data_IF_341909012551
#
_entry.id   IF_341909012551
#
_cell.length_a   1.000
_cell.length_b   1.000
_cell.length_c   1.000
_cell.angle_alpha   90.00
_cell.angle_beta   90.00
_cell.angle_gamma   90.00
#
_symmetry.space_group_name_H-M   'P 1'
#
loop_
_entity.id
_entity.type
_entity.pdbx_description
1 polymer ?
#
# COMPACT_ATOMS: atom_id res chain seq x y z
N UNK A 1 2.32 10.22 4.68
CA UNK A 1 1.56 8.73 5.06
C UNK A 1 2.18 8.04 5.36
N UNK A 2 1.67 6.76 5.34
CA UNK A 2 1.88 5.39 6.69
C UNK A 2 1.85 4.11 5.57
N UNK A 3 2.00 3.14 5.43
CA UNK A 3 1.96 1.67 5.00
C UNK A 3 1.44 1.20 6.32
N UNK A 4 0.79 -0.05 5.95
CA UNK A 4 -0.14 -0.58 7.07
C UNK A 4 1.05 -1.77 7.10
N UNK A 5 0.85 -2.31 8.44
CA UNK A 5 2.04 -3.51 8.93
C UNK A 5 1.54 -4.59 9.85
N UNK A 6 0.89 -5.64 10.07
CA UNK A 6 0.12 -6.79 10.62
C UNK A 6 0.32 -6.24 12.30
N UNK A 7 1.49 -6.08 13.01
CA UNK A 7 1.08 -5.34 13.80
C UNK A 7 0.26 -4.21 14.47
N UNK A 8 -0.02 -3.42 13.39
CA UNK A 8 -0.65 -2.28 13.36
C UNK A 8 -2.25 -2.84 13.10
N UNK A 9 -2.41 -3.26 12.05
CA UNK A 9 -3.60 -4.23 11.02
C UNK A 9 -4.51 -4.66 12.21
N UNK A 10 -3.55 -5.76 13.16
CA UNK A 10 -3.64 -6.22 13.73
C UNK A 10 -4.97 -5.39 15.51
N UNK A 11 -4.26 -4.82 15.90
CA UNK A 11 -4.99 -4.03 16.44
C UNK A 11 -5.90 -3.39 16.50
N UNK A 12 -6.03 -2.73 15.27
CA UNK A 12 -7.31 -2.04 15.09
C UNK A 12 -8.30 -2.87 14.21
N UNK A 13 -8.19 -3.86 13.34
CA UNK A 13 -9.24 -4.87 13.11
C UNK A 13 -9.71 -6.51 13.84
N UNK A 14 -8.97 -6.23 15.21
CA UNK A 14 -9.48 -7.46 16.01
C UNK A 14 -8.69 -8.26 15.30
N UNK A 15 -8.32 -8.51 14.08
CA UNK A 15 -7.68 -9.97 13.53
C UNK A 15 -6.32 -9.77 12.48
N UNK A 16 -5.70 -10.40 12.41
CA UNK A 16 -4.94 -10.72 11.23
C UNK A 16 -5.73 -10.98 9.86
N UNK A 17 -6.25 -10.19 9.13
CA UNK A 17 -6.73 -10.44 7.98
C UNK A 17 -5.66 -11.26 6.64
N UNK A 18 -4.61 -10.63 7.00
CA UNK A 18 -3.23 -11.62 5.98
C UNK A 18 -3.46 -12.73 5.68
N UNK A 19 -2.83 -13.09 4.36
CA UNK A 19 -3.08 -14.28 4.01
C UNK A 19 -1.54 -15.16 3.66
N UNK A 20 -0.89 -13.92 2.49
CA UNK A 20 0.14 -13.75 2.14
C UNK A 20 1.56 -14.09 2.93
N UNK A 21 1.14 -13.84 3.87
CA UNK A 21 2.33 -13.62 4.80
C UNK A 21 1.75 -13.98 6.55
N UNK A 22 2.69 -14.34 7.88
CA UNK A 22 2.52 -14.26 9.42
C UNK A 22 3.76 -13.26 9.63
N UNK A 23 4.70 -13.13 8.93
CA UNK A 23 5.90 -12.41 9.33
C UNK A 23 5.32 -10.84 9.65
N UNK A 24 5.47 -10.51 11.02
CA UNK A 24 4.38 -9.27 11.88
C UNK A 24 5.10 -7.63 10.99
N UNK A 25 6.38 -8.05 10.23
CA UNK A 25 6.52 -6.54 9.89
C UNK A 25 6.37 -6.82 7.99
N UNK A 26 5.28 -7.63 7.62
CA UNK A 26 5.22 -8.11 6.40
C UNK A 26 3.79 -7.22 6.08
N UNK A 27 3.30 -6.16 4.94
CA UNK A 27 2.16 -5.58 4.59
C UNK A 27 0.95 -6.28 5.03
N UNK A 28 0.11 -5.58 5.67
CA UNK A 28 -1.63 -6.24 5.75
C UNK A 28 -1.96 -6.45 3.97
N UNK A 29 -2.39 -7.64 4.37
CA UNK A 29 -3.06 -7.97 3.03
C UNK A 29 -4.49 -8.94 3.13
N UNK A 30 -5.33 -8.93 2.44
CA UNK A 30 -6.29 -9.56 2.14
C UNK A 30 -7.85 -8.44 2.76
N UNK A 31 -7.63 -7.12 2.65
CA UNK A 31 -8.62 -6.24 3.29
C UNK A 31 -9.40 -5.49 2.00
N UNK A 32 -10.55 -5.38 2.31
CA UNK A 32 -11.47 -4.85 1.79
C UNK A 32 -11.48 -3.19 1.87
N UNK A 33 -11.97 -2.33 1.15
CA UNK A 33 -12.31 -0.94 1.08
C UNK A 33 -12.91 -0.54 2.53
N UNK A 34 -13.90 -1.37 2.81
CA UNK A 34 -14.88 -1.44 4.04
C UNK A 34 -13.67 -1.50 4.93
N UNK A 35 -13.10 -2.42 4.81
CA UNK A 35 -12.12 -2.90 6.14
C UNK A 35 -11.11 -1.53 6.14
N UNK A 36 -10.57 -0.80 5.10
CA UNK A 36 -9.38 0.10 5.04
C UNK A 36 -10.38 1.03 5.59
N UNK A 37 -11.64 1.45 5.24
CA UNK A 37 -12.52 2.51 6.65
C UNK A 37 -12.56 2.05 7.66
N UNK A 38 -13.18 0.98 8.17
CA UNK A 38 -12.85 0.93 9.64
C UNK A 38 -11.82 1.23 10.31
N UNK A 39 -10.87 0.82 9.78
CA UNK A 39 -9.49 0.98 10.38
C UNK A 39 -8.94 2.32 10.33
N UNK A 40 -9.51 3.51 9.17
CA UNK A 40 -9.18 5.03 9.32
C UNK A 40 -9.88 5.66 10.36
N UNK A 41 -11.64 4.78 10.40
CA UNK A 41 -12.58 5.53 11.53
C UNK A 41 -11.85 5.06 13.24
N UNK A 42 -11.07 3.89 13.38
CA UNK A 42 -10.57 3.69 14.58
C UNK A 42 -9.27 4.28 15.01
N UNK A 43 -8.18 4.32 13.79
CA UNK A 43 -7.20 5.19 13.81
C UNK A 43 -7.81 6.49 14.42
N UNK A 44 -8.32 7.10 13.74
CA UNK A 44 -8.99 8.62 13.85
C UNK A 44 -9.53 8.77 15.23
N UNK A 45 -10.12 7.90 16.17
CA UNK A 45 -10.85 7.76 17.04
C UNK A 45 -9.53 7.73 18.32
N UNK A 46 -8.61 6.83 17.59
CA UNK A 46 -7.43 6.97 18.68
C UNK A 46 -6.49 7.92 18.52
N UNK A 47 -6.73 8.72 17.61
CA UNK A 47 -5.11 9.48 17.66
C UNK A 47 -5.59 11.33 17.79
N UNK A 48 -6.95 11.18 17.44
CA UNK A 48 -7.53 12.83 17.11
C UNK A 48 -7.04 13.23 15.90
N UNK A 49 -6.72 12.69 15.00
CA UNK A 49 -6.38 12.72 13.59
C UNK A 49 -7.14 12.40 13.15
N UNK A 50 -7.61 12.92 11.78
CA UNK A 50 -8.14 12.70 10.82
C UNK A 50 -7.44 11.87 9.87
N UNK A 51 -7.83 10.13 9.97
CA UNK A 51 -7.38 9.21 9.01
C UNK A 51 -8.14 8.73 7.50
N UNK A 52 -7.82 8.72 6.76
CA UNK A 52 -8.53 7.86 5.68
C UNK A 52 -7.65 7.10 4.60
N UNK A 53 -8.50 6.50 3.35
CA UNK A 53 -7.55 5.83 2.44
C UNK A 53 -7.11 7.45 1.62
N UNK A 54 -6.09 7.06 0.69
CA UNK A 54 -5.14 8.29 -0.32
C UNK A 54 -6.42 7.97 -1.50
N UNK A 55 -6.80 9.45 -1.75
CA UNK A 55 -6.81 9.43 -3.07
C UNK A 55 -5.96 8.62 -4.61
N UNK A 56 -6.14 7.80 -5.17
CA UNK A 56 -5.47 8.01 -6.46
C UNK A 56 -4.36 9.00 -7.20
N UNK A 57 -4.62 10.18 -6.90
CA UNK A 57 -4.07 11.52 -7.49
C UNK A 57 -2.95 11.81 -6.13
N UNK A 58 -3.63 11.61 -4.84
CA UNK A 58 -2.54 11.52 -3.63
C UNK A 58 -1.47 10.66 -3.80
N UNK A 59 -1.99 9.30 -3.87
CA UNK A 59 -1.47 7.94 -4.17
C UNK A 59 0.14 8.46 -4.63
N UNK A 60 -0.73 8.56 -6.07
CA UNK A 60 0.85 8.79 -7.08
C UNK A 60 1.34 9.78 -6.96
N UNK A 61 0.93 11.10 -6.09
CA UNK A 61 1.62 12.57 -5.86
C UNK A 61 2.86 11.75 -5.12
N UNK A 62 2.45 11.03 -4.56
CA UNK A 62 3.35 10.74 -3.21
C UNK A 62 4.42 9.64 -3.64
N UNK A 63 3.95 8.82 -4.90
CA UNK A 63 5.20 7.70 -5.37
C UNK A 63 5.92 8.41 -6.00
N UNK A 64 5.79 9.58 -7.18
CA UNK A 64 6.59 10.17 -7.56
C UNK A 64 7.63 10.90 -6.37
N UNK A 65 6.92 11.75 -5.78
CA UNK A 65 7.56 12.19 -5.16
C UNK A 65 8.78 13.17 -5.47
N UNK A 66 8.10 14.15 -6.76
CA UNK A 66 8.98 15.46 -7.49
C UNK A 66 9.16 14.85 -8.73
N UNK A 67 9.20 13.40 -9.20
CA UNK A 67 9.34 12.51 -10.18
C UNK A 67 9.29 12.11 -11.08
N UNK A 68 9.46 12.33 -12.48
CA UNK A 68 8.81 11.61 -13.37
C UNK A 68 9.11 10.11 -13.42
N UNK A 69 8.60 9.41 -12.61
CA UNK A 69 8.28 7.84 -12.03
C UNK A 69 9.24 7.33 -11.42
N UNK A 70 10.44 7.14 -11.27
CA UNK A 70 11.20 6.30 -10.06
C UNK A 70 12.23 7.14 -10.11
N UNK A 71 12.57 8.45 -10.83
CA UNK A 71 13.63 9.74 -10.78
C UNK A 71 14.99 8.56 -10.72
N UNK A 72 16.44 8.63 -10.35
CA UNK A 72 17.77 8.06 -10.82
C UNK A 72 17.59 6.63 -10.24
N UNK A 73 16.57 6.06 -9.42
CA UNK A 73 16.23 5.25 -9.12
C UNK A 73 16.20 3.31 -9.80
N UNK A 74 16.44 2.63 -9.67
CA UNK A 74 16.12 1.67 -9.99
C UNK A 74 15.49 0.52 -9.73
N UNK A 75 14.12 0.20 -10.23
CA UNK A 75 13.09 -0.66 -9.56
C UNK A 75 13.63 -1.79 -8.58
N UNK A 76 14.45 -2.18 -8.75
CA UNK A 76 15.28 -3.53 -7.98
C UNK A 76 15.47 -2.72 -6.84
N UNK A 77 15.74 -1.39 -6.68
CA UNK A 77 16.50 -0.98 -5.43
C UNK A 77 15.13 -0.07 -5.18
N UNK A 78 13.78 -0.16 -4.87
CA UNK A 78 12.96 0.16 -4.17
C UNK A 78 11.97 -0.07 -4.39
N UNK A 79 11.80 -1.48 -4.66
CA UNK A 79 10.21 -2.44 -5.10
C UNK A 79 10.84 -3.86 -5.02
N UNK A 80 9.92 -4.56 -4.20
CA UNK A 80 9.70 -5.99 -4.19
C UNK A 80 8.62 -6.51 -5.08
N UNK A 81 8.94 -7.38 -6.10
CA UNK A 81 8.21 -7.36 -7.67
C UNK A 81 8.30 -8.71 -7.84
N UNK A 82 7.94 -9.39 -9.01
CA UNK A 82 7.59 -10.46 -9.43
C UNK A 82 9.15 -11.53 -9.61
N UNK A 83 10.07 -10.47 -9.98
CA UNK A 83 10.93 -11.36 -10.60
C UNK A 83 12.30 -11.38 -9.11
N UNK A 84 12.33 -10.41 -8.24
CA UNK A 84 13.06 -10.27 -7.11
C UNK A 84 12.04 -10.77 -5.53
N UNK A 85 11.10 -10.83 -5.54
CA UNK A 85 10.60 -11.28 -4.55
C UNK A 85 10.18 -12.62 -3.60
N UNK A 86 10.79 -13.67 -4.89
CA UNK A 86 10.66 -14.90 -4.04
C UNK A 86 9.55 -15.54 -4.21
N UNK A 87 8.29 -14.38 -4.93
CA UNK A 87 6.88 -15.09 -5.09
C UNK A 87 5.89 -14.39 -2.94
N UNK A 88 6.69 -13.78 -2.78
CA UNK A 88 6.37 -13.76 -1.32
C UNK A 88 6.59 -12.10 -0.85
N UNK A 89 5.49 -11.55 -0.09
CA UNK A 89 5.65 -9.97 0.73
C UNK A 89 6.98 -10.05 1.41
N UNK A 90 7.67 -9.28 1.65
CA UNK A 90 8.69 -8.76 2.40
C UNK A 90 8.32 -7.69 3.67
N UNK A 91 8.89 -7.91 4.96
CA UNK A 91 9.01 -6.51 5.75
C UNK A 91 9.05 -5.02 4.93
N UNK A 92 7.91 -4.45 5.33
CA UNK A 92 7.94 -3.23 5.18
C UNK A 92 9.24 -2.52 5.41
N UNK A 93 9.71 -1.31 4.82
CA UNK A 93 11.01 -0.79 4.23
C UNK A 93 12.10 -1.40 4.29
N UNK A 94 12.21 -2.25 3.83
CA UNK A 94 13.83 -3.25 3.49
C UNK A 94 13.78 -2.95 1.73
N UNK A 95 13.54 -1.97 1.20
CA UNK A 95 14.16 -1.73 0.06
C UNK A 95 14.15 0.16 0.55
N UNK A 96 15.16 0.77 -0.68
CA UNK A 96 15.05 2.35 -0.29
C UNK A 96 14.05 2.87 -0.34
N UNK A 97 13.57 4.08 0.15
CA UNK A 97 12.43 4.81 -0.13
C UNK A 97 12.65 5.76 -1.25
N UNK A 98 11.53 6.67 -1.53
CA UNK A 98 11.65 7.27 -2.32
C UNK A 98 12.13 9.48 -2.04
N UNK A 99 12.20 10.00 -2.65
CA UNK A 99 12.95 11.04 -2.45
C UNK A 99 11.72 11.93 -1.47
N UNK A 100 10.38 11.46 -0.80
CA UNK A 100 10.10 12.31 0.42
C UNK A 100 10.33 11.03 1.83
N UNK A 101 11.40 10.18 1.19
CA UNK A 101 10.98 8.89 2.33
C UNK A 101 10.25 7.87 2.52
N UNK A 102 9.41 7.72 1.41
CA UNK A 102 8.07 6.59 1.55
C UNK A 102 8.86 5.37 0.85
N UNK A 103 8.37 4.64 1.58
CA UNK A 103 8.47 3.30 1.47
C UNK A 103 7.59 2.09 0.73
N UNK A 104 7.89 1.28 0.26
CA UNK A 104 7.17 0.07 -0.59
C UNK A 104 6.30 1.08 -1.21
N UNK A 105 6.02 2.12 -1.96
CA UNK A 105 5.55 2.87 -2.71
C UNK A 105 4.99 2.27 -3.88
N UNK A 106 6.03 1.35 -4.30
CA UNK A 106 6.32 0.31 -5.60
C UNK A 106 6.27 -1.33 -5.06
N UNK A 107 5.11 -2.10 -5.42
CA UNK A 107 5.80 -3.74 -5.39
C UNK A 107 5.52 -4.07 -3.79
N UNK A 108 5.51 -5.26 -3.26
CA UNK A 108 5.43 -5.63 -1.73
C UNK A 108 3.94 -5.72 -1.76
N UNK A 109 3.09 -5.19 -1.49
CA UNK A 109 1.45 -5.18 -1.48
C UNK A 109 0.87 -4.33 -2.35
N UNK A 110 -0.47 -4.64 -3.11
CA UNK A 110 -1.39 -3.02 -3.65
C UNK A 110 -2.15 -2.76 -3.52
N UNK A 111 -2.14 -1.62 -3.53
CA UNK A 111 -2.87 -0.64 -2.17
C UNK A 111 -3.94 0.04 -2.94
N UNK A 112 -5.31 -0.08 -1.46
CA UNK A 112 -6.25 0.77 -2.26
C UNK A 112 -6.08 2.03 -2.33
N UNK A 113 -6.91 2.99 -3.02
CA UNK A 113 -7.07 3.94 -3.37
C UNK A 113 -8.18 4.21 -3.71
N UNK A 114 -8.88 6.17 -3.41
CA UNK A 114 -10.30 6.33 -4.09
C UNK A 114 -9.88 7.04 -5.34
N UNK A 115 -10.47 6.44 -6.34
CA UNK A 115 -10.38 7.74 -7.84
C UNK A 115 -11.98 8.42 -7.24
N UNK A 116 -12.59 9.25 -8.26
CA UNK A 116 -13.52 9.94 -8.39
C UNK A 116 -14.56 8.96 -8.28
N UNK A 117 -14.75 8.07 -9.19
CA UNK A 117 -15.99 7.47 -9.67
C UNK A 117 -15.23 5.70 -9.61
N UNK A 118 -14.86 5.27 -8.74
CA UNK A 118 -14.02 3.93 -8.44
C UNK A 118 -13.13 3.79 -7.39
N UNK A 119 -13.03 2.41 -7.29
CA UNK A 119 -12.07 2.28 -5.41
C UNK A 119 -10.93 0.88 -6.28
N UNK A 120 -9.86 1.19 -6.30
CA UNK A 120 -9.27 -0.21 -6.66
C UNK A 120 -7.54 0.04 -6.24
N UNK A 121 -6.58 -0.53 -7.04
CA UNK A 121 -5.71 -0.45 -6.26
C UNK A 121 -4.18 -0.01 -7.26
N UNK A 122 -3.19 0.64 -6.85
CA UNK A 122 -2.00 1.17 -6.86
C UNK A 122 -0.86 0.75 -6.79
N UNK A 123 0.43 0.81 -7.40
CA UNK A 123 2.04 0.47 -6.98
C UNK A 123 1.99 -1.06 -7.57
N UNK A 124 1.39 -1.97 -7.52
CA UNK A 124 1.92 -3.09 -7.98
C UNK A 124 1.98 -4.24 -6.05
N UNK A 125 2.43 -5.27 -6.49
CA UNK A 125 2.68 -6.01 -5.46
C UNK A 125 4.06 -7.41 -5.69
N UNK A 126 4.40 -8.09 -5.05
CA UNK A 126 5.30 -9.23 -4.41
C UNK A 126 5.27 -9.95 -6.21
N UNK A 127 3.92 -10.07 -6.94
CA UNK A 127 3.64 -11.10 -7.75
C UNK A 127 3.98 -10.06 -9.60
N UNK A 128 3.51 -8.87 -8.96
CA UNK A 128 3.38 -7.84 -10.32
C UNK A 128 4.91 -7.69 -10.91
N UNK A 129 4.60 -8.02 -12.70
CA UNK A 129 6.06 -8.23 -13.11
C UNK A 129 6.80 -6.92 -13.43
N UNK A 130 7.73 -6.49 -13.49
CA UNK A 130 8.61 -5.52 -13.60
C UNK A 130 7.86 -4.00 -13.96
N UNK A 131 8.04 -4.72 -15.48
CA UNK A 131 7.28 -3.33 -16.77
C UNK A 131 5.50 -2.77 -15.91
N UNK A 132 5.11 -2.92 -15.34
CA UNK A 132 3.96 -2.48 -14.41
C UNK A 132 3.80 -2.57 -13.07
N UNK A 133 4.87 -2.30 -12.37
CA UNK A 133 5.12 -2.02 -11.52
C UNK A 133 5.37 -0.28 -11.33
N UNK A 134 4.91 0.38 -11.51
CA UNK A 134 4.92 1.71 -11.87
C UNK A 134 3.94 2.75 -11.11
N UNK A 135 4.02 3.62 -10.86
CA UNK A 135 3.59 4.91 -10.09
C UNK A 135 2.41 5.47 -11.10
N UNK A 136 2.28 5.07 -11.99
CA UNK A 136 1.02 4.86 -12.85
C UNK A 136 0.09 4.10 -13.20
N UNK A 137 0.13 2.75 -12.48
CA UNK A 137 -0.18 1.82 -12.41
C UNK A 137 -1.51 1.68 -11.70
N UNK A 138 -2.59 1.68 -12.48
CA UNK A 138 -4.19 0.96 -12.23
C UNK A 138 -4.63 -0.14 -12.33
N UNK A 139 -4.96 -0.76 -10.97
CA UNK A 139 -5.97 -2.01 -11.25
C UNK A 139 -7.23 -1.71 -10.20
N UNK A 140 -8.24 -2.20 -11.04
CA UNK A 140 -9.31 -2.36 -11.12
C UNK A 140 -10.25 -3.38 -10.31
N UNK A 141 -10.57 -3.45 -9.41
CA UNK A 141 -10.79 -4.66 -8.32
C UNK A 141 -12.64 -4.37 -8.50
N UNK A 142 -13.25 -5.69 -9.43
CA UNK A 142 -14.74 -4.93 -9.88
C UNK A 142 -15.73 -4.82 -9.06
N UNK A 143 -15.13 -6.45 -7.81
CA UNK A 143 -15.91 -6.78 -6.79
C UNK A 143 -15.66 -6.19 -5.59
N UNK A 144 -14.83 -5.31 -5.20
CA UNK A 144 -14.27 -4.78 -4.16
C UNK A 144 -13.87 -5.58 -2.83
N UNK A 145 -13.68 -7.22 -3.13
CA UNK A 145 -13.44 -8.20 -2.59
C UNK A 145 -12.01 -8.04 -1.90
N UNK A 146 -11.67 -8.91 -1.00
CA UNK A 146 -10.47 -9.28 -0.81
C UNK A 146 -9.80 -9.75 -1.35
N UNK A 147 -8.27 -9.91 -1.58
CA UNK A 147 -7.50 -10.61 -2.51
C UNK A 147 -6.22 -10.64 -1.13
N UNK A 148 -5.48 -11.91 -1.48
CA UNK A 148 -3.89 -12.04 -0.74
C UNK A 148 -2.97 -10.91 -1.58
N UNK A 149 -3.20 -10.08 -1.88
CA UNK A 149 -1.90 -9.23 -2.67
C UNK A 149 -2.41 -7.67 -2.29
N UNK A 150 -3.47 -7.46 -1.62
CA UNK A 150 -4.05 -5.87 -1.54
C UNK A 150 -4.07 -5.64 0.04
N UNK A 151 -3.37 -4.83 -0.11
CA UNK A 151 -3.16 -4.33 1.05
C UNK A 151 -3.23 -2.68 1.39
N UNK A 152 -3.11 -1.77 1.79
CA UNK A 152 -3.29 -0.38 1.83
C UNK A 152 -2.09 0.81 2.53
N UNK A 153 -2.17 1.83 2.65
CA UNK A 153 -1.68 2.98 3.10
C UNK A 153 -2.77 4.30 3.60
N UNK A 154 -2.43 5.04 4.83
CA UNK A 154 -3.53 5.51 5.29
C UNK A 154 -2.34 7.19 5.19
N UNK A 155 -3.51 8.20 4.96
CA UNK A 155 -3.20 9.43 5.14
C UNK A 155 -3.91 10.14 6.04
N UNK A 156 -2.78 10.71 6.55
CA UNK A 156 -3.11 11.79 8.32
C UNK A 156 -3.02 12.85 7.91
N UNK A 157 -4.37 14.00 8.31
CA UNK A 157 -4.44 15.18 7.80
C UNK A 157 -3.98 15.92 9.28
N UNK A 158 -2.75 16.73 8.60
CA UNK A 158 -1.93 17.79 9.31
C UNK A 158 -2.84 18.98 9.43
N UNK A 159 -3.06 19.21 10.91
CA UNK A 159 -3.65 20.54 11.33
C UNK A 159 -3.13 21.93 10.11
#
# INVERSE_FOLDING_TARGET
MAVSRHRKGELLLGANPSKSSREPQCPVDTVTPKQVGEFCKKLSDKTGKTARMPTETEWEYAARAGSDGLGDSKLTDVAWFQSNSEMKPHPVGTKAPNAWGLYDMLGNANEWAKGEKWIGYRGGCWRTPERKSKPTRREGHGNLHSDPFGGFRVVLKVQ
#
